data_IF_479176467028
#
_entry.id   IF_479176467028
#
_cell.length_a   1.000
_cell.length_b   1.000
_cell.length_c   1.000
_cell.angle_alpha   90.00
_cell.angle_beta   90.00
_cell.angle_gamma   90.00
#
_symmetry.space_group_name_H-M   'P 1'
#
loop_
_entity.id
_entity.type
_entity.pdbx_description
1 polymer ?
#
# COMPACT_ATOMS: atom_id res chain seq x y z
N UNK A 1 -71.68 -23.93 -9.60
CA UNK A 1 -70.02 -24.90 -10.16
C UNK A 1 -68.94 -24.63 -8.91
N UNK A 2 -68.96 -25.46 -7.74
CA UNK A 2 -67.56 -25.41 -6.56
C UNK A 2 -66.16 -26.19 -7.21
N UNK A 3 -65.51 -25.17 -7.14
CA UNK A 3 -64.08 -25.54 -7.73
C UNK A 3 -63.11 -25.98 -6.13
N UNK A 4 -63.29 -27.16 -6.15
CA UNK A 4 -62.91 -28.14 -5.27
C UNK A 4 -61.43 -27.25 -4.79
N UNK A 5 -60.97 -26.93 -3.55
CA UNK A 5 -59.44 -25.95 -3.27
C UNK A 5 -58.40 -27.44 -3.47
N UNK A 6 -57.68 -27.32 -4.32
CA UNK A 6 -56.71 -28.12 -4.17
C UNK A 6 -55.48 -28.22 -3.44
N UNK A 7 -55.53 -29.43 -3.01
CA UNK A 7 -54.02 -29.46 -1.61
C UNK A 7 -52.66 -29.02 -2.22
N UNK A 8 -51.97 -28.29 -2.00
CA UNK A 8 -50.56 -27.87 -2.18
C UNK A 8 -49.99 -28.85 -1.22
N UNK A 9 -49.13 -29.79 -1.40
CA UNK A 9 -48.26 -30.51 -0.49
C UNK A 9 -46.87 -29.86 -0.56
N UNK A 10 -46.25 -29.28 0.48
CA UNK A 10 -45.41 -28.71 0.55
C UNK A 10 -44.12 -29.64 1.27
N UNK A 11 -43.44 -30.11 0.61
CA UNK A 11 -41.79 -31.32 1.06
C UNK A 11 -41.31 -30.08 1.66
N UNK A 12 -41.58 -30.78 3.53
CA UNK A 12 -40.51 -30.59 4.35
C UNK A 12 -38.85 -31.16 3.91
N UNK A 13 -38.23 -30.34 3.76
CA UNK A 13 -37.07 -30.65 3.41
C UNK A 13 -36.50 -31.48 5.19
N UNK A 14 -35.28 -32.16 5.00
CA UNK A 14 -34.81 -33.25 6.03
C UNK A 14 -34.16 -32.07 6.59
N UNK A 15 -33.59 -32.21 8.04
CA UNK A 15 -32.54 -31.96 8.30
C UNK A 15 -31.50 -31.14 8.38
N UNK A 16 -30.92 -32.55 7.09
CA UNK A 16 -29.67 -32.11 6.83
C UNK A 16 -29.65 -31.97 5.32
N UNK A 17 -30.64 -31.91 4.60
CA UNK A 17 -30.70 -30.93 3.45
C UNK A 17 -30.78 -29.41 3.61
N UNK A 18 -31.28 -29.36 4.65
CA UNK A 18 -31.65 -27.68 5.21
C UNK A 18 -30.01 -27.21 5.14
N UNK A 19 -28.97 -27.75 5.95
CA UNK A 19 -27.73 -27.81 6.60
C UNK A 19 -26.63 -27.72 5.41
N UNK A 20 -27.08 -28.70 4.11
CA UNK A 20 -26.50 -28.52 3.03
C UNK A 20 -26.86 -27.31 1.88
N UNK A 21 -28.36 -26.58 2.49
CA UNK A 21 -28.57 -25.56 1.49
C UNK A 21 -27.88 -24.16 2.41
N UNK A 22 -28.04 -24.30 3.55
CA UNK A 22 -26.88 -23.25 4.01
C UNK A 22 -25.52 -23.16 3.72
N UNK A 23 -24.96 -24.50 3.43
CA UNK A 23 -23.31 -24.08 3.37
C UNK A 23 -23.32 -23.65 2.02
N UNK A 24 -24.54 -24.11 1.00
CA UNK A 24 -24.03 -23.35 -0.18
C UNK A 24 -24.72 -22.01 -0.85
N UNK A 25 -25.34 -21.53 0.56
CA UNK A 25 -25.66 -20.07 0.21
C UNK A 25 -24.15 -19.04 -0.08
N UNK A 26 -24.54 -18.26 -0.45
CA UNK A 26 -23.87 -17.22 -0.57
C UNK A 26 -23.37 -16.63 1.11
N UNK A 27 -22.33 -16.42 1.14
CA UNK A 27 -21.45 -16.07 2.57
C UNK A 27 -22.60 -14.25 2.76
N UNK A 28 -23.56 -14.38 3.52
CA UNK A 28 -23.90 -13.41 4.15
C UNK A 28 -23.37 -12.05 4.52
N UNK A 29 -22.88 -10.96 4.80
CA UNK A 29 -22.61 -9.78 5.15
C UNK A 29 -22.31 -10.16 6.90
N UNK A 30 -20.95 -10.18 7.88
CA UNK A 30 -21.61 -10.37 9.39
C UNK A 30 -22.08 -8.96 9.78
N UNK A 31 -22.69 -9.01 10.73
CA UNK A 31 -23.29 -7.54 11.10
C UNK A 31 -22.59 -7.21 11.86
N UNK A 32 -22.19 -5.93 11.63
CA UNK A 32 -21.30 -5.13 12.03
C UNK A 32 -21.80 -4.41 13.54
N UNK A 33 -21.32 -4.69 14.87
CA UNK A 33 -21.45 -4.43 15.82
C UNK A 33 -22.61 -4.39 16.71
N UNK A 34 -23.53 -5.20 17.65
CA UNK A 34 -24.38 -5.05 18.57
C UNK A 34 -23.83 -4.31 19.82
N UNK A 35 -24.87 -3.32 19.54
CA UNK A 35 -25.08 -2.28 20.12
C UNK A 35 -23.59 -1.14 20.95
N UNK A 36 -23.38 0.17 20.00
CA UNK A 36 -22.73 0.94 19.97
C UNK A 36 -23.71 1.91 20.61
N UNK A 37 -23.11 2.54 22.12
CA UNK A 37 -24.19 3.44 22.69
C UNK A 37 -22.97 4.32 23.09
N UNK A 38 -21.58 4.73 22.30
CA UNK A 38 -20.83 5.38 22.17
C UNK A 38 -19.62 5.74 21.17
N UNK A 39 -19.32 6.95 21.42
CA UNK A 39 -19.49 7.89 20.13
C UNK A 39 -17.87 8.09 19.87
N UNK A 40 -17.05 6.92 20.15
CA UNK A 40 -15.96 6.97 20.07
C UNK A 40 -15.13 5.89 19.70
N UNK A 41 -15.83 4.91 19.39
CA UNK A 41 -14.92 3.49 18.73
C UNK A 41 -15.40 2.92 17.22
N UNK A 42 -15.43 4.39 16.62
CA UNK A 42 -15.41 3.57 15.03
C UNK A 42 -14.04 3.31 14.40
N UNK A 43 -12.99 3.20 15.20
CA UNK A 43 -11.76 2.79 14.36
C UNK A 43 -11.57 1.17 14.67
N UNK A 44 -12.55 0.41 13.82
CA UNK A 44 -12.54 -1.22 13.67
C UNK A 44 -11.16 -1.60 12.86
N UNK A 45 -10.48 -0.46 12.23
CA UNK A 45 -9.02 -0.90 11.86
C UNK A 45 -7.91 -0.36 12.74
N UNK A 46 -7.47 -1.68 13.35
CA UNK A 46 -5.86 -1.21 14.06
C UNK A 46 -5.07 -0.08 13.54
N UNK A 47 -4.88 1.27 14.27
CA UNK A 47 -4.28 2.08 13.57
C UNK A 47 -2.80 1.64 13.01
N UNK A 48 -2.28 1.94 11.46
CA UNK A 48 -1.24 1.38 11.06
C UNK A 48 0.03 1.58 11.83
N UNK A 49 0.19 2.22 12.75
CA UNK A 49 1.09 2.85 13.83
C UNK A 49 1.31 1.57 14.24
N UNK A 50 0.44 0.72 14.61
CA UNK A 50 0.61 -0.63 15.69
C UNK A 50 1.06 -2.18 14.89
N UNK A 51 0.79 -1.83 13.34
CA UNK A 51 1.34 -2.95 12.65
C UNK A 51 2.86 -2.63 12.21
N UNK A 52 4.02 -1.23 12.24
CA UNK A 52 5.07 -1.13 12.32
C UNK A 52 5.82 -1.53 13.62
N UNK A 53 4.95 -1.20 14.79
CA UNK A 53 5.66 -1.92 16.21
C UNK A 53 5.72 -3.45 16.02
N UNK A 54 5.56 -4.28 15.41
CA UNK A 54 5.68 -5.56 15.32
C UNK A 54 6.69 -5.85 14.39
N UNK A 55 7.48 -5.78 13.48
CA UNK A 55 8.21 -5.60 12.70
C UNK A 55 9.61 -5.20 13.40
N UNK A 56 9.66 -4.72 14.66
CA UNK A 56 11.03 -4.22 15.48
C UNK A 56 11.07 -5.28 16.67
N UNK A 57 10.05 -6.74 16.98
CA UNK A 57 10.24 -7.92 17.71
C UNK A 57 10.65 -8.80 16.72
N UNK A 58 12.08 -9.37 16.75
CA UNK A 58 12.37 -10.35 16.03
C UNK A 58 11.65 -11.75 15.92
N UNK A 59 11.13 -12.22 14.80
CA UNK A 59 10.29 -13.59 14.84
C UNK A 59 11.37 -13.80 13.44
N UNK A 60 11.96 -14.67 13.46
CA UNK A 60 13.00 -15.36 12.33
C UNK A 60 12.37 -15.66 11.35
N UNK A 61 13.40 -14.89 10.14
CA UNK A 61 13.24 -15.40 8.99
C UNK A 61 12.81 -16.89 8.47
N UNK A 62 11.53 -17.40 8.06
CA UNK A 62 11.66 -18.40 7.01
C UNK A 62 11.34 -17.88 5.68
N UNK A 63 12.38 -18.06 4.75
CA UNK A 63 11.93 -17.82 3.79
C UNK A 63 11.26 -18.40 3.00
N UNK A 64 10.11 -17.40 2.34
CA UNK A 64 8.91 -17.31 1.90
C UNK A 64 9.37 -17.47 0.47
N UNK A 65 9.49 -18.73 -0.16
CA UNK A 65 9.35 -19.84 -1.36
C UNK A 65 7.64 -20.06 -1.48
N UNK A 66 6.80 -19.32 -1.87
CA UNK A 66 5.44 -19.81 -2.55
C UNK A 66 4.50 -18.46 -3.08
N UNK A 67 4.87 -17.51 -4.12
CA UNK A 67 3.96 -17.21 -4.17
C UNK A 67 3.48 -18.48 -5.04
N UNK A 68 2.00 -18.27 -5.25
CA UNK A 68 0.85 -19.68 -5.87
C UNK A 68 1.01 -18.98 -7.13
N UNK A 69 1.16 -20.54 -7.64
CA UNK A 69 1.06 -20.73 -9.39
C UNK A 69 -0.20 -20.02 -10.21
N UNK A 70 -0.34 -19.15 -10.26
CA UNK A 70 -1.13 -18.79 -11.58
C UNK A 70 -1.61 -19.39 -12.65
N UNK A 71 -2.15 -20.34 -12.82
CA UNK A 71 -2.45 -21.19 -14.38
C UNK A 71 -3.33 -20.33 -15.39
N UNK A 72 -1.18 -19.74 -15.78
CA UNK A 72 -1.81 -19.04 -17.74
C UNK A 72 -2.85 -20.23 -18.09
N UNK A 73 -3.84 -19.35 -18.64
CA UNK A 73 -4.70 -19.92 -19.87
C UNK A 73 -3.98 -19.44 -20.86
N UNK A 74 -3.75 -20.11 -21.59
CA UNK A 74 -2.96 -20.40 -23.24
C UNK A 74 -4.28 -20.23 -24.28
N UNK A 75 -5.25 -18.70 -23.82
CA UNK A 75 -5.53 -18.18 -25.08
C UNK A 75 -5.02 -18.45 -26.40
N UNK A 76 -4.98 -19.11 -27.25
CA UNK A 76 -4.35 -19.14 -28.88
C UNK A 76 -4.69 -17.61 -29.38
N UNK A 77 -3.56 -17.33 -30.10
CA UNK A 77 -3.56 -16.52 -30.99
C UNK A 77 -4.66 -16.61 -32.15
N UNK A 78 -5.46 -16.12 -31.82
CA UNK A 78 -7.15 -15.89 -33.27
C UNK A 78 -6.81 -13.79 -33.04
N UNK A 79 -6.21 -13.58 -34.16
CA UNK A 79 -6.33 -11.95 -34.51
C UNK A 79 -7.33 -11.88 -34.58
N UNK A 80 -7.52 -10.88 -33.40
CA UNK A 80 -8.81 -10.38 -33.36
C UNK A 80 -8.21 -8.94 -33.29
N UNK A 81 -8.58 -7.90 -34.13
CA UNK A 81 -8.54 -6.55 -33.96
C UNK A 81 -9.18 -5.74 -32.99
N UNK A 82 -8.49 -5.42 -32.32
CA UNK A 82 -9.37 -4.43 -31.25
C UNK A 82 -9.24 -3.37 -31.53
N UNK A 83 -10.63 -3.03 -32.17
CA UNK A 83 -10.55 -1.66 -32.26
C UNK A 83 -11.08 -0.86 -31.05
N UNK A 84 -10.05 0.17 -31.13
CA UNK A 84 -10.28 1.26 -30.05
C UNK A 84 -11.41 1.52 -30.11
N UNK A 85 -12.95 1.25 -29.12
CA UNK A 85 -13.98 2.16 -28.95
C UNK A 85 -13.08 3.55 -28.78
N UNK A 86 -12.92 4.04 -29.84
CA UNK A 86 -12.83 5.34 -29.47
C UNK A 86 -14.59 5.62 -29.41
N UNK A 87 -14.88 6.02 -28.47
CA UNK A 87 -16.11 6.34 -27.61
C UNK A 87 -16.32 7.81 -27.85
N UNK A 88 -16.36 8.56 -29.15
CA UNK A 88 -17.23 9.67 -29.68
C UNK A 88 -18.32 9.89 -29.20
N UNK A 89 -18.57 10.77 -28.01
CA UNK A 89 -19.50 11.32 -27.43
C UNK A 89 -19.61 12.26 -28.50
N UNK A 90 -20.63 12.15 -28.90
CA UNK A 90 -20.95 14.02 -29.91
C UNK A 90 -21.12 14.43 -28.86
N UNK A 91 -20.33 15.98 -28.96
CA UNK A 91 -20.23 17.25 -28.79
C UNK A 91 -22.27 17.80 -28.27
N UNK A 92 -22.82 17.57 -27.55
CA UNK A 92 -23.66 18.29 -27.28
C UNK A 92 -23.16 19.37 -26.68
N UNK A 93 -23.14 20.04 -27.21
CA UNK A 93 -22.54 21.54 -27.46
C UNK A 93 -23.15 22.26 -26.16
N UNK A 94 -24.52 22.04 -25.35
CA UNK A 94 -25.21 22.57 -24.54
C UNK A 94 -25.09 22.30 -23.13
N UNK A 95 -24.64 21.26 -22.33
CA UNK A 95 -24.66 20.55 -21.24
C UNK A 95 -23.52 20.84 -20.45
N UNK A 96 -22.13 20.90 -20.82
CA UNK A 96 -20.90 20.57 -20.51
C UNK A 96 -20.35 21.85 -19.91
N UNK A 97 -20.66 22.73 -19.93
CA UNK A 97 -20.43 24.02 -19.42
C UNK A 97 -21.52 24.78 -18.38
N UNK A 98 -23.31 24.21 -18.02
CA UNK A 98 -23.74 24.58 -17.34
C UNK A 98 -23.47 24.26 -16.11
N UNK A 99 -23.47 25.35 -14.84
CA UNK A 99 -22.76 25.39 -13.75
C UNK A 99 -23.49 24.58 -13.10
N UNK A 100 -22.59 23.64 -11.56
CA UNK A 100 -22.68 22.71 -10.33
C UNK A 100 -24.39 23.18 -10.09
N UNK A 101 -25.80 22.29 -10.47
CA UNK A 101 -26.54 23.08 -9.41
C UNK A 101 -26.87 22.12 -8.21
N UNK A 102 -27.72 22.62 -7.24
CA UNK A 102 -28.03 21.83 -6.07
C UNK A 102 -28.50 20.79 -6.21
N UNK A 103 -29.56 20.44 -7.13
CA UNK A 103 -29.60 18.77 -7.63
C UNK A 103 -28.74 18.37 -7.71
N UNK A 104 -27.11 18.41 -8.60
CA UNK A 104 -26.14 17.75 -8.90
C UNK A 104 -25.72 17.01 -7.36
N UNK A 105 -25.80 17.87 -6.42
CA UNK A 105 -25.62 17.63 -4.81
C UNK A 105 -26.51 16.72 -4.22
N UNK A 106 -27.60 17.10 -4.56
CA UNK A 106 -28.67 16.75 -3.30
C UNK A 106 -29.21 15.64 -3.68
N UNK A 107 -29.71 15.69 -5.22
CA UNK A 107 -30.60 14.44 -5.84
C UNK A 107 -30.24 12.84 -5.46
N UNK A 108 -30.88 11.99 -5.26
CA UNK A 108 -31.15 10.27 -5.25
C UNK A 108 -31.14 9.99 -6.74
N UNK A 109 -30.76 10.97 -7.97
CA UNK A 109 -30.45 10.47 -9.39
C UNK A 109 -28.90 10.87 -8.90
N UNK A 110 -28.47 10.16 -10.14
CA UNK A 110 -26.92 10.15 -10.47
C UNK A 110 -26.73 11.98 -11.19
N UNK A 111 -25.72 12.60 -10.56
CA UNK A 111 -25.04 13.94 -10.67
C UNK A 111 -24.76 14.12 -12.63
N UNK A 112 -25.27 15.09 -12.80
CA UNK A 112 -25.07 15.61 -14.32
C UNK A 112 -23.67 15.58 -14.62
N UNK A 113 -23.43 15.78 -15.82
CA UNK A 113 -21.95 15.49 -16.75
C UNK A 113 -21.04 16.51 -16.07
N UNK A 114 -21.50 18.07 -16.20
CA UNK A 114 -20.63 18.83 -15.43
C UNK A 114 -19.84 18.87 -14.03
N UNK A 115 -20.59 17.81 -13.02
CA UNK A 115 -20.12 17.38 -12.10
C UNK A 115 -19.07 16.64 -11.94
N UNK A 116 -19.38 15.25 -12.82
CA UNK A 116 -17.84 14.65 -13.13
C UNK A 116 -17.05 15.54 -13.88
N UNK A 117 -17.08 16.02 -14.76
CA UNK A 117 -16.07 16.95 -15.57
C UNK A 117 -15.20 17.79 -14.43
N UNK A 118 -15.79 18.34 -13.58
CA UNK A 118 -15.34 19.12 -12.34
C UNK A 118 -14.27 17.98 -11.39
N UNK A 119 -14.83 17.45 -11.30
CA UNK A 119 -14.50 16.47 -10.07
C UNK A 119 -13.00 15.75 -11.28
N UNK A 120 -12.97 15.23 -12.42
CA UNK A 120 -12.12 14.91 -12.88
C UNK A 120 -10.85 15.84 -12.76
N UNK A 121 -11.19 17.21 -13.08
CA UNK A 121 -10.51 18.10 -12.95
C UNK A 121 -9.57 18.08 -11.89
N UNK A 122 -10.59 18.17 -10.82
CA UNK A 122 -10.01 18.59 -9.56
C UNK A 122 -9.25 17.49 -8.83
N UNK A 123 -8.95 15.89 -9.51
CA UNK A 123 -8.92 14.93 -8.99
C UNK A 123 -7.07 14.86 -10.07
N UNK A 124 -7.29 15.38 -11.34
CA UNK A 124 -6.18 15.48 -12.08
C UNK A 124 -5.46 16.72 -11.25
N UNK A 125 -5.55 17.68 -11.04
CA UNK A 125 -4.66 18.57 -10.35
C UNK A 125 -3.85 18.06 -9.24
N UNK A 126 -4.99 17.50 -8.28
CA UNK A 126 -4.37 16.85 -7.37
C UNK A 126 -3.72 15.56 -7.37
N UNK A 127 -3.42 14.57 -8.25
CA UNK A 127 -2.63 13.82 -8.69
C UNK A 127 -0.98 14.46 -9.39
N UNK A 128 -1.12 15.79 -9.71
CA UNK A 128 -0.06 16.62 -10.43
C UNK A 128 0.57 16.94 -9.13
N UNK A 129 0.16 17.31 -8.18
CA UNK A 129 0.54 18.42 -6.94
C UNK A 129 1.22 16.62 -6.12
N UNK A 130 0.18 15.48 -5.71
CA UNK A 130 1.21 14.73 -5.35
C UNK A 130 2.06 13.78 -6.42
N UNK A 131 2.18 13.81 -7.39
CA UNK A 131 3.59 13.21 -8.25
C UNK A 131 4.50 14.38 -8.06
N UNK A 132 4.72 15.85 -8.17
CA UNK A 132 5.51 16.80 -7.99
C UNK A 132 5.57 16.94 -6.44
N UNK A 133 4.89 16.47 -5.90
CA UNK A 133 5.55 15.99 -4.25
C UNK A 133 6.43 14.81 -4.10
N UNK A 134 6.07 13.76 -4.59
CA UNK A 134 6.65 12.87 -4.25
C UNK A 134 7.79 12.84 -5.30
N UNK A 135 8.22 13.47 -6.53
CA UNK A 135 9.40 13.71 -6.94
C UNK A 135 10.48 14.45 -6.21
N UNK A 136 9.86 15.58 -5.72
CA UNK A 136 10.95 16.26 -4.67
C UNK A 136 11.14 15.61 -3.49
N UNK A 137 10.24 14.46 -2.73
CA UNK A 137 10.88 14.12 -2.00
C UNK A 137 11.93 12.72 -1.99
N UNK A 138 11.91 12.33 -3.37
CA UNK A 138 12.98 10.99 -4.35
C UNK A 138 14.43 12.16 -4.17
N UNK A 139 14.41 13.68 -4.93
CA UNK A 139 15.18 14.37 -4.99
C UNK A 139 15.85 14.15 -3.44
N UNK A 140 14.90 14.46 -2.57
CA UNK A 140 15.60 14.99 -1.11
C UNK A 140 16.22 13.55 -0.48
N UNK A 141 15.63 12.37 -0.97
CA UNK A 141 16.22 10.90 -0.21
C UNK A 141 17.33 11.07 -0.77
N UNK A 142 17.76 11.14 -2.19
CA UNK A 142 18.60 10.78 -3.04
C UNK A 142 20.00 11.89 -2.48
N UNK A 143 19.48 13.12 -2.61
CA UNK A 143 20.67 13.79 -1.82
C UNK A 143 21.09 13.75 -0.52
N UNK A 144 20.31 13.73 0.53
CA UNK A 144 20.40 13.10 1.83
C UNK A 144 21.44 11.46 2.24
N UNK A 145 21.25 10.92 1.42
CA UNK A 145 21.76 9.51 0.92
C UNK A 145 23.24 9.78 0.26
N UNK A 146 23.70 10.45 -0.49
CA UNK A 146 24.76 10.95 -1.17
C UNK A 146 25.65 11.93 -0.27
N UNK A 147 24.85 12.88 0.36
CA UNK A 147 25.62 13.24 2.00
C UNK A 147 25.88 12.19 3.06
N UNK A 148 25.06 11.55 3.52
CA UNK A 148 25.65 10.52 4.02
C UNK A 148 26.74 9.12 3.81
N UNK A 149 26.79 9.20 2.53
CA UNK A 149 27.35 8.16 2.24
C UNK A 149 29.34 8.96 1.61
N UNK A 150 29.25 9.87 1.83
CA UNK A 150 30.38 11.08 1.64
C UNK A 150 30.94 11.57 3.48
N UNK A 151 29.92 11.75 4.23
CA UNK A 151 29.74 11.61 5.47
C UNK A 151 30.85 10.26 6.22
N UNK A 152 30.47 9.24 5.34
CA UNK A 152 30.83 7.65 6.17
C UNK A 152 32.10 7.86 5.62
N UNK A 153 32.14 8.35 4.39
CA UNK A 153 33.59 7.96 3.62
C UNK A 153 34.43 9.18 4.19
N UNK A 154 34.53 9.97 4.74
CA UNK A 154 35.10 11.34 5.56
C UNK A 154 35.77 10.51 7.13
N UNK A 155 34.70 9.87 7.46
CA UNK A 155 34.54 9.42 8.93
C UNK A 155 35.82 8.20 8.81
N UNK A 156 35.57 7.27 7.85
CA UNK A 156 36.65 6.00 7.72
C UNK A 156 38.04 6.61 7.40
N UNK A 157 38.01 7.36 6.50
CA UNK A 157 39.57 7.93 6.59
C UNK A 157 39.67 9.13 7.50
N UNK A 158 39.20 9.76 8.30
CA UNK A 158 39.21 10.14 9.45
C UNK A 158 39.92 8.96 10.23
N UNK A 159 39.18 8.08 10.63
CA UNK A 159 39.69 6.74 11.63
C UNK A 159 41.25 6.07 10.97
N UNK A 160 41.15 5.81 9.44
CA UNK A 160 42.11 5.60 8.80
C UNK A 160 43.39 6.30 9.26
N UNK A 161 43.51 7.50 9.23
CA UNK A 161 44.42 8.45 9.59
C UNK A 161 44.76 8.18 11.07
N UNK A 162 43.67 8.21 12.22
CA UNK A 162 44.21 7.95 13.73
C UNK A 162 44.72 6.94 13.69
N UNK A 163 44.70 5.71 12.92
CA UNK A 163 45.38 4.66 12.83
C UNK A 163 46.56 4.85 12.87
N UNK A 164 46.91 5.10 11.77
CA UNK A 164 48.19 5.75 11.61
C UNK A 164 48.96 6.31 12.18
N UNK A 165 48.42 7.61 12.51
CA UNK A 165 48.98 8.84 13.58
C UNK A 165 49.94 7.56 14.66
N UNK A 166 48.66 6.69 15.29
CA UNK A 166 48.72 5.74 16.82
C UNK A 166 50.08 4.82 16.14
N UNK A 167 49.92 4.29 14.92
CA UNK A 167 51.10 3.02 14.75
C UNK A 167 52.96 4.15 14.82
N UNK A 168 52.68 5.28 14.17
CA UNK A 168 53.99 6.17 14.01
C UNK A 168 54.30 6.21 15.91
N UNK A 169 52.80 6.78 16.72
CA UNK A 169 53.40 7.36 18.43
C UNK A 169 53.89 5.65 18.85
N UNK A 170 53.02 4.89 18.15
CA UNK A 170 53.81 3.79 19.27
C UNK A 170 54.74 2.94 19.07
N UNK A 171 55.61 3.24 17.37
CA UNK A 171 57.24 3.08 17.10
C UNK A 171 58.09 4.13 17.54
N UNK A 172 57.48 5.00 17.85
CA UNK A 172 58.28 6.24 18.63
C UNK A 172 58.85 5.85 19.66
N UNK A 173 57.46 5.40 20.62
CA UNK A 173 57.63 5.06 22.19
C UNK A 173 58.00 3.77 22.54
N UNK A 174 58.23 3.02 21.34
CA UNK A 174 59.37 1.68 21.22
C UNK A 174 60.86 2.09 21.24
N UNK A 175 61.12 2.49 20.06
CA UNK A 175 62.62 2.91 19.94
C UNK A 175 63.38 3.93 21.67
N UNK A 176 62.21 4.29 21.80
CA UNK A 176 63.03 4.78 23.04
C UNK A 176 62.96 3.83 24.50
N UNK A 177 61.98 2.61 24.44
CA UNK A 177 62.46 2.02 25.64
C UNK A 177 63.51 0.79 25.26
N UNK A 178 63.61 0.57 24.27
CA UNK A 178 65.10 -0.55 23.85
C UNK A 178 66.20 0.63 23.87
N UNK A 179 66.33 1.71 23.97
CA UNK A 179 67.70 2.65 24.04
C UNK A 179 67.79 2.69 25.31
N UNK A 180 66.62 2.53 26.40
CA UNK A 180 66.66 2.81 28.23
C UNK A 180 67.11 1.50 28.68
N UNK A 181 65.62 0.60 27.96
CA UNK A 181 66.80 -0.45 28.29
C UNK A 181 68.52 -1.04 28.14
N UNK A 182 68.79 -0.89 26.77
CA UNK A 182 69.93 -0.90 26.42
C UNK A 182 71.46 -0.49 27.63
N UNK A 183 71.18 1.16 27.28
CA UNK A 183 71.62 1.70 28.80
C UNK A 183 71.73 1.49 30.07
N UNK A 184 70.79 0.42 30.59
CA UNK A 184 70.63 0.52 31.92
C UNK A 184 71.70 -1.04 31.88
N UNK A 185 71.72 -1.59 31.05
CA UNK A 185 72.76 -3.34 30.93
C UNK A 185 74.15 -2.99 30.72
N UNK A 186 74.50 -1.69 30.73
CA UNK A 186 75.91 -1.48 30.76
C UNK A 186 76.74 -1.08 31.59
#
# INVERSE_FOLDING_TARGET
MSTGAARVYIQVESEAEQQEHLKHQRKTLKPLHGNVNDKENLSGRASIVDQLSRLKAGVPVTPITKYGKRKCVDTATAATSTKDADTQTEKSQNDADKPITAEDLTSECEPGESYYKLLAEQRRVALEDSLTENRHLHERIEGLEEEMDTMRQELDEAKNLVEVLKEICDEDTSEVEEEETAAAQK
#
